data_IF_300570482753
#
_entry.id   IF_300570482753
#
_cell.length_a   1.000
_cell.length_b   1.000
_cell.length_c   1.000
_cell.angle_alpha   90.00
_cell.angle_beta   90.00
_cell.angle_gamma   90.00
#
_symmetry.space_group_name_H-M   'P 1'
#
loop_
_entity.id
_entity.type
_entity.pdbx_description
1 polymer ?
#
# COMPACT_ATOMS: atom_id res chain seq x y z
N UNK A 1 -5.33 -21.55 -47.92
CA UNK A 1 -3.95 -20.75 -48.20
C UNK A 1 -3.39 -19.69 -47.85
N UNK A 2 -4.02 -18.29 -48.09
CA UNK A 2 -3.93 -17.38 -47.42
C UNK A 2 -4.29 -17.18 -45.67
N UNK A 3 -5.29 -18.21 -45.07
CA UNK A 3 -5.23 -18.37 -44.03
C UNK A 3 -3.59 -19.19 -43.31
N UNK A 4 -3.45 -20.11 -43.75
CA UNK A 4 -2.20 -20.51 -43.36
C UNK A 4 -0.87 -19.71 -43.70
N UNK A 5 -0.68 -18.73 -45.06
CA UNK A 5 0.04 -17.37 -45.18
C UNK A 5 -0.08 -16.55 -43.36
N UNK A 6 -1.02 -16.10 -43.21
CA UNK A 6 -1.35 -15.18 -41.97
C UNK A 6 -1.49 -15.58 -40.76
N UNK A 7 -1.31 -17.07 -40.58
CA UNK A 7 -0.82 -18.09 -39.54
C UNK A 7 0.87 -17.94 -39.22
N UNK A 8 1.41 -18.68 -40.12
CA UNK A 8 3.06 -18.53 -40.46
C UNK A 8 3.26 -17.08 -40.36
N UNK A 9 2.76 -15.78 -40.36
CA UNK A 9 3.40 -14.94 -40.18
C UNK A 9 3.05 -14.24 -39.11
N UNK A 10 1.81 -14.61 -38.22
CA UNK A 10 1.32 -14.15 -36.78
C UNK A 10 2.42 -15.07 -36.18
N UNK A 11 2.32 -16.33 -36.77
CA UNK A 11 3.07 -17.23 -35.38
C UNK A 11 5.24 -16.78 -35.72
N UNK A 12 5.27 -16.00 -36.75
CA UNK A 12 6.68 -15.78 -36.83
C UNK A 12 6.85 -14.27 -35.91
N UNK A 13 5.91 -13.48 -36.22
CA UNK A 13 5.70 -11.83 -35.46
C UNK A 13 5.51 -12.14 -34.27
N UNK A 14 4.80 -13.20 -33.31
CA UNK A 14 4.41 -13.73 -32.31
C UNK A 14 5.34 -15.16 -31.70
N UNK A 15 6.16 -15.72 -32.38
CA UNK A 15 6.60 -17.33 -32.08
C UNK A 15 8.21 -17.13 -32.29
N UNK A 16 9.11 -16.51 -31.35
CA UNK A 16 9.11 -17.26 -30.07
C UNK A 16 8.72 -16.45 -29.06
N UNK A 17 8.39 -16.53 -28.06
CA UNK A 17 7.84 -15.52 -27.02
C UNK A 17 9.33 -15.46 -26.50
N UNK A 18 9.49 -13.59 -26.26
CA UNK A 18 10.29 -12.82 -25.62
C UNK A 18 10.41 -13.38 -24.70
N UNK A 19 11.48 -14.35 -24.32
CA UNK A 19 11.57 -14.52 -22.90
C UNK A 19 11.55 -12.92 -22.51
N UNK A 20 10.89 -12.15 -21.81
CA UNK A 20 10.59 -11.29 -20.92
C UNK A 20 11.60 -10.97 -20.12
N UNK A 21 12.85 -10.77 -19.91
CA UNK A 21 14.02 -11.26 -19.32
C UNK A 21 13.36 -11.43 -17.52
N UNK A 22 14.04 -12.63 -17.87
CA UNK A 22 13.48 -13.22 -15.92
C UNK A 22 12.75 -12.10 -15.15
N UNK A 23 11.44 -11.71 -15.05
CA UNK A 23 11.14 -11.19 -14.19
C UNK A 23 11.90 -11.39 -12.45
N UNK A 24 12.41 -10.72 -11.76
CA UNK A 24 13.18 -11.22 -11.32
C UNK A 24 12.42 -11.90 -10.22
N UNK A 25 12.78 -13.03 -9.77
CA UNK A 25 11.86 -14.51 -9.43
C UNK A 25 10.78 -14.12 -8.11
N UNK A 26 11.62 -12.55 -7.37
CA UNK A 26 10.93 -12.04 -6.34
C UNK A 26 9.80 -10.75 -6.20
N UNK A 27 10.11 -10.66 -7.86
CA UNK A 27 8.95 -9.49 -7.96
C UNK A 27 7.34 -10.09 -8.74
N UNK A 28 6.89 -9.91 -7.28
CA UNK A 28 5.25 -10.44 -7.48
C UNK A 28 4.59 -9.29 -8.00
N UNK A 29 3.58 -9.68 -9.57
CA UNK A 29 3.29 -8.51 -10.40
C UNK A 29 2.28 -7.77 -9.45
N UNK A 30 2.40 -8.18 -8.32
CA UNK A 30 1.00 -7.19 -7.49
C UNK A 30 1.21 -6.19 -7.26
N UNK A 31 0.19 -5.43 -8.00
CA UNK A 31 0.19 -3.70 -7.96
C UNK A 31 0.25 -3.31 -6.61
N UNK A 32 0.68 -2.90 -5.41
CA UNK A 32 0.30 -2.36 -4.02
C UNK A 32 0.98 -1.28 -4.29
N UNK A 33 0.16 -0.51 -3.31
CA UNK A 33 0.95 1.20 -3.33
C UNK A 33 1.77 0.51 -2.73
N UNK A 34 3.29 1.30 -3.14
CA UNK A 34 4.42 1.34 -1.49
C UNK A 34 5.35 2.30 -1.18
N UNK A 35 4.18 3.81 -1.15
CA UNK A 35 4.24 4.81 -1.12
C UNK A 35 3.45 5.63 -0.09
N UNK A 36 2.28 4.53 0.59
CA UNK A 36 1.51 4.70 1.43
C UNK A 36 0.98 3.34 1.92
N UNK A 37 -0.20 2.97 2.88
CA UNK A 37 -0.93 1.97 3.99
C UNK A 37 -1.24 1.21 2.61
N UNK A 38 -1.82 -0.07 2.08
CA UNK A 38 -2.58 -0.74 1.95
C UNK A 38 -4.14 -0.70 2.09
N UNK A 39 -4.95 -0.10 1.37
CA UNK A 39 -6.54 0.25 2.34
C UNK A 39 -6.95 -1.51 1.49
N UNK A 40 -8.97 -1.39 1.78
CA UNK A 40 -9.31 -2.75 1.55
C UNK A 40 -9.36 -2.56 -0.07
N UNK A 41 -9.76 -1.03 -0.46
CA UNK A 41 -9.88 -0.89 -2.18
C UNK A 41 -8.89 -1.29 -2.80
N UNK A 42 -7.67 -1.06 -2.80
CA UNK A 42 -6.30 -1.80 -3.30
C UNK A 42 -5.87 -2.94 -2.89
N UNK A 43 -6.66 -3.83 -2.08
CA UNK A 43 -6.46 -5.69 -1.73
C UNK A 43 -7.62 -5.92 -2.89
N UNK A 44 -8.63 -5.34 -2.80
CA UNK A 44 -9.89 -5.94 -4.17
C UNK A 44 -9.21 -5.55 -5.34
N UNK A 45 -8.04 -4.68 -5.84
CA UNK A 45 -8.07 -4.80 -7.14
C UNK A 45 -6.72 -5.53 -7.69
N UNK A 46 -6.58 -6.19 -6.77
CA UNK A 46 -5.41 -7.10 -6.83
C UNK A 46 -5.42 -7.68 -7.75
N UNK A 47 -4.57 -8.01 -8.89
CA UNK A 47 -4.57 -9.47 -9.91
C UNK A 47 -3.52 -10.36 -9.75
N UNK A 48 -4.24 -11.47 -8.63
CA UNK A 48 -3.01 -12.54 -8.73
C UNK A 48 -3.07 -13.44 -10.23
N UNK A 49 -1.63 -13.26 -10.71
CA UNK A 49 -1.68 -14.54 -11.52
C UNK A 49 -1.69 -16.13 -11.28
N UNK A 50 -2.09 -16.84 -12.02
CA UNK A 50 -2.50 -18.12 -12.03
C UNK A 50 -1.24 -19.22 -11.89
N UNK A 51 -0.70 -19.86 -10.69
CA UNK A 51 0.34 -20.89 -10.98
C UNK A 51 -0.33 -22.14 -10.62
N UNK A 52 0.03 -23.48 -11.60
CA UNK A 52 -0.64 -24.71 -10.99
C UNK A 52 -0.14 -25.56 -9.76
N UNK A 53 -0.03 -24.53 -8.52
CA UNK A 53 -0.29 -24.87 -6.70
C UNK A 53 -1.53 -24.92 -6.78
N UNK A 54 -2.05 -26.15 -5.91
CA UNK A 54 -3.32 -26.41 -5.90
C UNK A 54 -4.22 -25.41 -4.38
N UNK A 55 -4.39 -24.05 -4.88
CA UNK A 55 -4.96 -23.29 -4.05
C UNK A 55 -6.49 -23.51 -5.07
N UNK A 56 -7.98 -23.16 -4.15
CA UNK A 56 -9.15 -23.46 -5.01
C UNK A 56 -9.01 -21.04 -5.02
N UNK A 57 -9.42 -20.91 -6.54
CA UNK A 57 -9.62 -19.58 -5.88
C UNK A 57 -10.72 -19.06 -5.54
N UNK A 58 -11.58 -19.86 -5.56
CA UNK A 58 -12.88 -19.63 -4.36
C UNK A 58 -12.31 -18.99 -3.14
N UNK A 59 -11.99 -19.61 -2.43
CA UNK A 59 -11.12 -19.45 -1.18
C UNK A 59 -10.49 -18.40 -0.88
N UNK A 60 -9.37 -18.16 -1.70
CA UNK A 60 -8.49 -16.79 -2.22
C UNK A 60 -9.16 -15.58 -2.15
N UNK A 61 -10.41 -15.68 -3.40
CA UNK A 61 -11.08 -14.63 -3.07
C UNK A 61 -12.24 -14.33 -1.59
N UNK A 62 -12.11 -15.69 -1.45
CA UNK A 62 -13.05 -15.12 0.04
C UNK A 62 -11.97 -14.44 1.20
N UNK A 63 -10.94 -15.39 1.31
CA UNK A 63 -9.56 -14.57 2.25
C UNK A 63 -9.76 -13.25 1.75
N UNK A 64 -9.45 -12.80 0.42
CA UNK A 64 -8.48 -11.78 0.02
C UNK A 64 -9.96 -10.71 0.68
N UNK A 65 -11.50 -11.17 0.75
CA UNK A 65 -12.90 -10.04 0.70
C UNK A 65 -12.80 -10.08 2.47
N UNK A 66 -12.71 -11.15 3.18
CA UNK A 66 -12.61 -10.94 4.60
C UNK A 66 -11.21 -9.74 4.92
N UNK A 67 -9.80 -9.94 4.01
CA UNK A 67 -9.24 -9.28 4.43
C UNK A 67 -9.66 -7.54 4.00
N UNK A 68 -10.10 -7.41 2.92
CA UNK A 68 -10.27 -6.15 2.06
C UNK A 68 -11.29 -5.49 3.72
N UNK A 69 -11.97 -6.36 3.93
CA UNK A 69 -13.21 -5.49 4.89
C UNK A 69 -12.59 -5.34 6.39
N UNK A 70 -11.57 -5.99 7.00
CA UNK A 70 -10.27 -6.10 8.15
C UNK A 70 -9.97 -4.99 8.01
N UNK A 71 -9.23 -4.44 6.94
CA UNK A 71 -8.17 -2.97 6.20
C UNK A 71 -9.33 -2.27 6.61
N UNK A 72 -10.51 -2.04 6.14
CA UNK A 72 -11.55 -1.01 5.98
C UNK A 72 -11.83 -0.58 7.35
N UNK A 73 -12.21 -1.67 8.02
CA UNK A 73 -12.57 -1.70 9.68
C UNK A 73 -11.32 -0.24 10.38
N UNK A 74 -10.08 -1.10 10.25
CA UNK A 74 -8.95 -0.45 10.51
C UNK A 74 -8.67 0.67 10.40
N UNK A 75 -8.68 1.54 9.03
CA UNK A 75 -8.67 2.42 8.75
C UNK A 75 -9.72 3.43 9.51
N UNK A 76 -11.31 2.88 9.42
CA UNK A 76 -12.07 3.71 10.26
C UNK A 76 -11.38 4.05 11.85
N UNK A 77 -10.84 2.99 11.72
CA UNK A 77 -10.62 3.22 13.65
C UNK A 77 -9.82 4.31 13.34
N UNK A 78 -8.45 4.38 13.10
CA UNK A 78 -7.24 5.07 12.82
C UNK A 78 -7.88 6.30 12.36
N UNK A 79 -8.95 6.50 11.60
CA UNK A 79 -8.96 8.11 11.19
C UNK A 79 -10.22 8.84 12.49
N UNK A 80 -10.73 8.19 13.20
CA UNK A 80 -11.54 8.28 14.44
C UNK A 80 -10.34 8.79 15.54
N UNK A 81 -9.59 7.75 15.99
CA UNK A 81 -8.85 8.53 16.65
C UNK A 81 -7.95 9.36 16.59
N UNK A 82 -6.99 10.00 14.97
CA UNK A 82 -6.68 11.10 14.62
C UNK A 82 -7.26 12.20 14.34
N UNK A 83 -8.90 11.94 14.62
CA UNK A 83 -9.83 12.80 14.45
C UNK A 83 -9.84 13.60 15.75
N UNK A 84 -9.95 12.55 16.98
CA UNK A 84 -9.72 12.76 18.03
C UNK A 84 -8.83 13.93 19.03
N UNK A 85 -7.37 13.14 18.32
CA UNK A 85 -6.33 13.68 18.74
C UNK A 85 -5.74 14.81 18.49
N UNK A 86 -6.54 15.52 16.90
CA UNK A 86 -6.43 16.95 15.97
C UNK A 86 -7.10 17.74 17.08
N UNK A 87 -8.70 17.23 17.57
CA UNK A 87 -9.38 17.84 18.08
C UNK A 87 -9.20 18.09 20.17
N UNK A 88 -8.27 17.32 19.76
CA UNK A 88 -7.44 17.72 21.06
C UNK A 88 -6.35 18.41 21.75
N UNK A 89 -5.95 19.02 20.40
CA UNK A 89 -4.73 19.59 20.13
C UNK A 89 -4.82 20.85 20.68
N UNK A 90 -4.77 21.49 22.22
CA UNK A 90 -4.84 22.91 22.83
C UNK A 90 -3.55 23.64 21.97
N UNK A 91 -3.70 24.85 21.48
CA UNK A 91 -3.02 25.85 21.24
C UNK A 91 -1.86 25.87 22.18
N UNK A 92 -0.57 25.16 22.07
CA UNK A 92 0.48 25.40 22.61
C UNK A 92 1.68 26.25 22.22
N UNK A 93 1.89 26.57 20.61
CA UNK A 93 2.31 27.23 20.05
C UNK A 93 2.14 28.58 19.58
N UNK A 94 1.85 29.26 21.37
CA UNK A 94 2.39 30.91 20.97
C UNK A 94 2.33 31.40 22.56
N UNK A 95 3.10 30.90 23.26
CA UNK A 95 3.53 31.96 24.35
C UNK A 95 5.04 32.12 24.05
N UNK A 96 5.03 33.49 23.80
CA UNK A 96 6.50 34.23 23.53
C UNK A 96 7.37 34.13 24.99
N UNK A 97 8.15 32.90 24.88
CA UNK A 97 9.23 32.99 26.13
C UNK A 97 10.00 34.67 26.53
N UNK A 98 9.11 34.66 27.33
CA UNK A 98 9.87 36.33 27.94
C UNK A 98 10.94 35.78 29.14
N UNK A 99 12.36 36.11 28.65
CA UNK A 99 13.30 36.17 29.73
C UNK A 99 13.28 36.02 30.90
N UNK A 100 14.18 35.16 31.65
CA UNK A 100 14.28 34.66 32.98
C UNK A 100 15.09 35.77 33.58
N UNK A 101 14.71 36.90 34.77
CA UNK A 101 15.19 37.88 35.34
C UNK A 101 16.01 36.80 36.13
N UNK A 102 17.48 36.43 36.32
CA UNK A 102 18.47 35.99 36.79
C UNK A 102 18.05 36.08 38.58
N UNK A 103 17.42 35.46 39.40
CA UNK A 103 17.99 34.89 40.87
C UNK A 103 19.78 34.69 40.84
N UNK A 104 20.46 35.82 41.59
CA UNK A 104 21.77 35.80 41.98
C UNK A 104 21.94 37.17 42.88
N UNK A 105 21.92 37.26 44.07
CA UNK A 105 22.27 38.14 45.24
C UNK A 105 21.26 37.77 46.56
N UNK A 106 21.50 36.53 46.88
CA UNK A 106 21.56 36.36 48.16
C UNK A 106 23.21 36.51 48.94
N UNK A 107 23.72 37.20 49.27
CA UNK A 107 24.87 37.75 50.33
C UNK A 107 24.82 38.75 51.44
N UNK A 108 24.10 38.40 52.59
CA UNK A 108 25.18 38.44 53.77
C UNK A 108 25.80 39.92 54.09
N UNK A 109 25.14 40.04 55.04
CA UNK A 109 25.67 40.87 55.85
C UNK A 109 24.62 41.49 57.10
#
# INVERSE_FOLDING_TARGET
MFSVLLFLVASFAFGRGEEMAPAPPDSTPVELPDDRPVSGDDVRAVRLSVALRGYRMREVDWVLEQLAGALDDRDRELAQLRGAADDSAPATDSAPVAPAYGEAGRADA
#
